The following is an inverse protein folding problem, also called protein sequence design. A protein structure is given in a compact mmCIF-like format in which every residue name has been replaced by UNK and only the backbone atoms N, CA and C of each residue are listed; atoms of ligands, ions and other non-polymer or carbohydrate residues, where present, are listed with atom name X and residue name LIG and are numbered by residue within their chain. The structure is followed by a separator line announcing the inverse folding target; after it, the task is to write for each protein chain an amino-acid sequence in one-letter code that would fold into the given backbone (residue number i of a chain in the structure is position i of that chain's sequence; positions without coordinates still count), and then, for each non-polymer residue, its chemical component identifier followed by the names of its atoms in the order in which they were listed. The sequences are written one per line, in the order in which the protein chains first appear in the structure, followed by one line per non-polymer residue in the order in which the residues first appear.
data_IF_152479195540
#
_entry.id   IF_152479195540
#
_cell.length_a   1.000
_cell.length_b   1.000
_cell.length_c   1.000
_cell.angle_alpha   90.00
_cell.angle_beta   90.00
_cell.angle_gamma   90.00
#
_symmetry.space_group_name_H-M   'P 1'
#
loop_
_entity.id
_entity.type
_entity.pdbx_description
1 polymer ?
#
# COMPACT_ATOMS: atom_id res chain seq x y z
N UNK A 1 -11.45 -17.68 -32.60
CA UNK A 1 -10.38 -19.35 -32.14
C UNK A 1 -8.74 -19.18 -32.46
N UNK A 2 -8.18 -18.01 -33.05
CA UNK A 2 -6.71 -18.21 -32.96
C UNK A 2 -5.93 -17.95 -31.42
N UNK A 3 -6.68 -16.83 -30.73
CA UNK A 3 -6.58 -16.49 -29.46
C UNK A 3 -5.91 -17.33 -28.38
N UNK A 4 -7.06 -18.32 -28.70
CA UNK A 4 -6.60 -19.30 -27.41
C UNK A 4 -5.21 -20.63 -27.66
N UNK A 5 -5.12 -21.21 -28.92
CA UNK A 5 -4.44 -22.02 -28.87
C UNK A 5 -3.03 -20.99 -29.33
N UNK A 6 -2.59 -19.51 -28.81
CA UNK A 6 -1.18 -19.04 -28.82
C UNK A 6 -1.27 -19.20 -27.23
N UNK A 7 -2.16 -18.91 -26.14
CA UNK A 7 -2.47 -18.79 -24.66
C UNK A 7 -2.08 -20.39 -24.24
N UNK A 8 -2.45 -21.20 -24.75
CA UNK A 8 -2.36 -22.54 -24.54
C UNK A 8 -0.98 -23.21 -24.82
N UNK A 9 -0.25 -22.19 -26.05
CA UNK A 9 1.13 -22.88 -26.44
C UNK A 9 1.89 -22.37 -24.91
N UNK A 10 1.75 -20.69 -25.04
CA UNK A 10 2.45 -19.70 -24.06
C UNK A 10 2.38 -20.60 -22.58
N UNK A 11 1.07 -21.02 -22.13
CA UNK A 11 1.19 -21.66 -20.98
C UNK A 11 1.81 -23.09 -20.82
N UNK A 12 2.11 -24.10 -21.68
CA UNK A 12 3.06 -24.83 -21.70
C UNK A 12 4.28 -25.02 -22.06
N UNK A 13 4.85 -23.64 -22.33
CA UNK A 13 6.30 -23.58 -23.07
C UNK A 13 6.88 -22.72 -21.58
N UNK A 14 6.22 -22.14 -20.68
CA UNK A 14 6.82 -21.35 -19.82
C UNK A 14 6.39 -22.38 -18.40
N UNK A 15 6.25 -23.33 -18.44
CA UNK A 15 6.07 -23.98 -17.14
C UNK A 15 7.55 -25.33 -16.93
N UNK A 16 7.44 -25.40 -18.62
CA UNK A 16 9.51 -26.03 -18.75
C UNK A 16 10.39 -25.55 -18.43
N UNK A 17 10.26 -24.46 -18.44
CA UNK A 17 11.16 -23.34 -18.28
C UNK A 17 11.87 -23.47 -17.09
N UNK A 18 10.49 -23.37 -15.71
CA UNK A 18 10.75 -23.42 -14.34
C UNK A 18 11.05 -24.71 -13.90
N UNK A 19 11.08 -25.66 -14.82
CA UNK A 19 11.20 -26.60 -13.76
C UNK A 19 12.64 -27.14 -13.62
N UNK A 20 13.21 -26.70 -14.55
CA UNK A 20 14.93 -26.88 -13.45
C UNK A 20 15.35 -25.80 -13.36
N UNK A 21 14.84 -24.52 -12.62
CA UNK A 21 15.39 -23.97 -11.60
C UNK A 21 15.48 -24.24 -9.82
N UNK A 22 16.63 -23.80 -9.35
CA UNK A 22 16.54 -24.04 -7.91
C UNK A 22 15.83 -23.11 -7.26
N UNK A 23 15.32 -24.18 -5.85
CA UNK A 23 14.36 -23.25 -5.18
C UNK A 23 14.70 -22.01 -4.32
N UNK A 24 16.12 -21.18 -4.68
CA UNK A 24 16.52 -20.23 -4.38
C UNK A 24 16.01 -19.43 -5.04
N UNK A 25 16.01 -19.62 -6.47
CA UNK A 25 15.73 -18.39 -7.19
C UNK A 25 14.41 -18.31 -7.89
N UNK A 26 13.50 -19.60 -7.55
CA UNK A 26 12.30 -19.64 -7.11
C UNK A 26 11.73 -19.06 -6.20
N UNK A 27 11.96 -18.76 -5.20
CA UNK A 27 11.82 -17.92 -4.04
C UNK A 27 12.29 -16.49 -4.04
N UNK A 28 13.26 -16.14 -4.86
CA UNK A 28 13.67 -14.87 -5.24
C UNK A 28 13.29 -14.38 -6.40
N UNK A 29 12.45 -15.03 -7.02
CA UNK A 29 11.30 -14.29 -8.40
C UNK A 29 10.08 -14.42 -7.32
N UNK A 30 9.57 -14.89 -6.72
CA UNK A 30 8.60 -15.00 -6.11
C UNK A 30 8.36 -13.45 -5.46
N UNK A 31 9.80 -13.13 -4.53
CA UNK A 31 9.96 -12.14 -3.65
C UNK A 31 10.37 -10.88 -4.18
N UNK A 32 10.43 -10.82 -5.50
CA UNK A 32 10.67 -10.01 -6.30
C UNK A 32 9.22 -9.38 -6.95
N UNK A 33 8.47 -10.64 -6.80
CA UNK A 33 6.64 -10.12 -7.59
C UNK A 33 5.73 -9.83 -6.64
N UNK A 34 6.69 -9.68 -5.05
CA UNK A 34 5.68 -9.64 -4.00
C UNK A 34 4.70 -10.88 -3.71
N UNK A 35 5.49 -12.15 -4.20
CA UNK A 35 4.49 -13.47 -3.48
C UNK A 35 4.87 -14.16 -2.45
N UNK A 36 4.33 -15.24 -1.98
CA UNK A 36 4.44 -15.99 -1.20
C UNK A 36 6.02 -16.55 -1.16
N UNK A 37 7.00 -16.41 -0.80
CA UNK A 37 8.42 -17.51 -1.23
C UNK A 37 8.25 -18.58 -0.11
N UNK A 38 7.29 -19.20 0.77
CA UNK A 38 6.95 -19.66 1.33
C UNK A 38 6.16 -20.82 0.60
N UNK A 39 6.40 -22.74 1.20
CA UNK A 39 5.61 -23.10 0.47
C UNK A 39 6.83 -24.46 -0.30
N UNK A 40 5.92 -25.62 -1.07
CA UNK A 40 6.92 -26.26 -1.83
C UNK A 40 7.14 -25.76 -3.22
N UNK A 41 8.36 -26.21 -4.26
CA UNK A 41 8.95 -25.92 -4.89
C UNK A 41 7.63 -25.30 -6.23
N UNK A 42 6.95 -26.64 -6.67
CA UNK A 42 5.91 -26.37 -7.43
C UNK A 42 5.00 -25.34 -7.00
N UNK A 43 4.18 -25.00 -5.37
CA UNK A 43 3.48 -24.23 -5.64
C UNK A 43 4.23 -22.63 -5.60
N UNK A 44 5.44 -22.43 -5.50
CA UNK A 44 5.71 -21.12 -5.57
C UNK A 44 6.40 -20.84 -7.47
N UNK A 45 6.43 -22.19 -8.34
CA UNK A 45 6.69 -22.28 -9.47
C UNK A 45 5.42 -21.43 -10.38
N UNK A 46 3.78 -22.85 -9.75
CA UNK A 46 3.01 -22.00 -10.24
C UNK A 46 2.52 -20.63 -9.95
N UNK A 47 2.64 -20.09 -8.45
CA UNK A 47 2.55 -18.97 -8.91
C UNK A 47 2.90 -17.93 -9.54
N UNK A 48 4.15 -17.71 -9.45
CA UNK A 48 4.93 -17.19 -10.33
C UNK A 48 4.60 -17.35 -11.79
N UNK A 49 4.46 -18.36 -12.15
CA UNK A 49 3.70 -18.27 -13.47
C UNK A 49 2.45 -17.70 -13.78
N UNK A 50 1.81 -17.74 -12.99
CA UNK A 50 0.28 -17.37 -13.34
C UNK A 50 0.20 -15.81 -13.07
N UNK A 51 1.60 -15.41 -12.52
CA UNK A 51 1.82 -13.50 -12.19
C UNK A 51 2.05 -13.50 -13.09
N UNK A 52 3.21 -13.77 -13.95
CA UNK A 52 4.07 -13.21 -15.15
C UNK A 52 2.79 -13.42 -15.94
N UNK A 53 1.64 -14.54 -16.31
CA UNK A 53 0.92 -14.48 -17.27
C UNK A 53 0.10 -13.35 -17.37
N UNK A 54 -0.50 -12.77 -15.70
CA UNK A 54 -1.15 -11.93 -15.88
C UNK A 54 -0.50 -10.08 -16.30
N UNK A 55 1.09 -10.22 -15.56
CA UNK A 55 1.36 -9.09 -15.81
C UNK A 55 1.21 -9.02 -17.51
N UNK A 56 1.85 -9.68 -18.12
CA UNK A 56 1.90 -9.41 -19.46
C UNK A 56 0.48 -9.03 -20.22
N UNK A 57 -0.49 -8.89 -19.14
CA UNK A 57 -1.68 -8.36 -19.97
C UNK A 57 -2.07 -7.12 -19.99
N UNK A 58 -1.21 -6.15 -19.03
CA UNK A 58 -1.41 -5.19 -18.35
C UNK A 58 -0.44 -3.84 -18.41
N UNK A 59 -1.28 -2.88 -19.89
CA UNK A 59 -0.23 -2.25 -20.48
C UNK A 59 -0.49 -0.62 -20.06
N UNK A 60 -1.46 -0.13 -19.39
CA UNK A 60 -2.15 0.75 -19.17
C UNK A 60 -1.57 2.01 -18.03
N UNK A 61 -1.57 2.87 -18.30
CA UNK A 61 -1.29 3.98 -16.65
C UNK A 61 -1.91 3.30 -15.57
N UNK A 62 -1.95 3.84 -14.62
CA UNK A 62 -2.17 3.19 -13.59
C UNK A 62 -2.31 4.12 -12.22
N UNK A 63 -3.89 4.65 -11.93
CA UNK A 63 -3.52 5.42 -10.54
C UNK A 63 -3.93 3.82 -9.35
N UNK A 64 -3.23 4.41 -8.45
CA UNK A 64 -3.30 3.59 -7.56
C UNK A 64 -3.67 4.10 -6.56
N UNK A 65 -4.18 3.79 -5.43
CA UNK A 65 -4.56 4.42 -3.61
C UNK A 65 -4.14 3.03 -3.26
N UNK A 66 -3.13 3.55 -2.29
CA UNK A 66 -2.87 2.74 -1.33
C UNK A 66 -3.23 2.95 0.11
N UNK A 67 -4.26 1.90 1.13
CA UNK A 67 -4.93 2.46 2.08
C UNK A 67 -4.19 1.43 3.33
N UNK A 68 -3.55 2.08 4.41
CA UNK A 68 -2.73 1.44 5.53
C UNK A 68 -3.77 1.72 6.59
N UNK A 69 -4.73 0.57 7.09
CA UNK A 69 -6.06 0.95 7.41
C UNK A 69 -5.26 1.02 9.03
N UNK A 70 -6.13 1.73 9.43
CA UNK A 70 -6.61 2.10 11.03
C UNK A 70 -7.59 3.32 10.83
N UNK A 71 -8.46 3.21 12.08
CA UNK A 71 -9.28 3.52 12.82
C UNK A 71 -9.41 5.15 12.85
N UNK A 72 -8.53 5.76 13.52
CA UNK A 72 -7.79 6.78 14.19
C UNK A 72 -6.82 7.23 13.23
N UNK A 73 -6.18 6.51 12.61
CA UNK A 73 -5.16 6.52 11.80
C UNK A 73 -5.29 6.22 10.44
N UNK A 74 -6.04 6.17 9.87
CA UNK A 74 -6.19 5.69 8.31
C UNK A 74 -5.38 6.36 7.76
N UNK A 75 -4.27 5.88 6.91
CA UNK A 75 -3.09 6.73 6.32
C UNK A 75 -3.56 6.19 4.42
N UNK A 76 -3.84 7.53 3.17
CA UNK A 76 -3.72 6.78 2.26
C UNK A 76 -2.69 7.81 1.13
N UNK A 77 -2.33 7.35 0.21
CA UNK A 77 -1.98 7.85 -0.80
C UNK A 77 -2.35 7.65 -2.38
N UNK A 78 -2.62 8.32 -3.40
CA UNK A 78 -2.95 8.42 -4.35
C UNK A 78 -1.71 8.67 -5.34
N UNK A 79 -1.47 7.49 -6.07
CA UNK A 79 -0.62 7.48 -7.25
C UNK A 79 -0.36 7.27 -8.33
N UNK A 80 -0.11 8.33 -9.70
CA UNK A 80 0.14 8.11 -10.86
C UNK A 80 1.23 7.29 -11.60
N UNK A 81 0.93 6.12 -11.90
CA UNK A 81 2.47 5.57 -12.01
C UNK A 81 2.31 6.18 -13.80
N UNK A 82 3.71 6.13 -14.37
CA UNK A 82 3.56 6.61 -15.68
C UNK A 82 4.13 5.36 -16.70
N UNK A 83 3.22 5.53 -18.10
CA UNK A 83 3.33 4.87 -18.67
C UNK A 83 4.17 4.35 -19.27
N UNK A 84 4.19 2.64 -19.82
CA UNK A 84 5.21 1.45 -19.57
C UNK A 84 6.25 1.76 -20.93
N UNK A 85 6.33 3.14 -21.43
CA UNK A 85 8.09 3.22 -22.32
C UNK A 85 8.82 3.48 -21.57
N UNK A 86 9.38 4.08 -19.99
CA UNK A 86 10.29 4.50 -19.70
C UNK A 86 10.65 3.84 -18.43
N UNK A 87 10.57 2.98 -18.07
CA UNK A 87 11.15 1.79 -17.15
C UNK A 87 12.00 0.79 -17.68
N UNK A 88 12.22 0.85 -18.98
CA UNK A 88 13.24 -0.18 -20.13
C UNK A 88 13.62 0.16 -21.00
N UNK A 89 14.54 1.47 -21.45
CA UNK A 89 15.65 1.72 -22.26
C UNK A 89 16.01 2.36 -21.93
N UNK A 90 18.08 2.15 -21.52
CA UNK A 90 18.56 3.14 -21.14
C UNK A 90 19.61 3.41 -22.66
N UNK A 91 19.58 4.46 -23.40
CA UNK A 91 20.71 5.19 -23.70
C UNK A 91 20.18 6.49 -23.54
N UNK A 92 20.49 7.56 -22.62
CA UNK A 92 20.51 8.64 -21.87
C UNK A 92 18.79 9.12 -20.99
N UNK A 93 18.82 8.45 -19.49
CA UNK A 93 18.96 9.63 -18.59
C UNK A 93 17.34 10.16 -18.33
N UNK A 94 16.37 9.75 -18.18
CA UNK A 94 15.31 10.34 -16.74
C UNK A 94 14.16 9.39 -17.32
N UNK A 95 14.31 8.73 -15.91
CA UNK A 95 13.10 7.92 -15.44
C UNK A 95 11.91 8.78 -15.00
N UNK A 96 10.51 8.68 -16.12
CA UNK A 96 9.38 9.91 -15.76
C UNK A 96 9.12 9.41 -14.33
N UNK A 97 8.70 11.00 -13.48
CA UNK A 97 8.61 10.20 -11.99
C UNK A 97 7.39 9.90 -11.93
N UNK A 98 7.21 9.08 -10.98
CA UNK A 98 5.89 9.02 -10.27
C UNK A 98 5.35 9.94 -9.35
N UNK A 99 3.67 10.24 -9.60
CA UNK A 99 3.46 11.52 -9.35
C UNK A 99 2.76 11.09 -8.12
N UNK A 100 2.92 11.51 -6.96
CA UNK A 100 1.95 11.38 -5.66
C UNK A 100 1.27 12.31 -5.66
N UNK A 101 -0.01 12.64 -6.03
CA UNK A 101 -1.17 13.36 -5.97
C UNK A 101 -2.12 13.74 -4.95
N UNK A 102 -2.24 12.91 -3.83
CA UNK A 102 -2.66 12.81 -2.36
C UNK A 102 -2.00 11.85 -1.52
N UNK A 103 -1.74 12.68 -0.71
CA UNK A 103 -0.97 11.67 1.03
C UNK A 103 -1.31 12.49 2.04
N UNK A 104 -2.13 11.43 2.89
CA UNK A 104 -2.60 12.31 3.81
C UNK A 104 -2.72 10.84 4.98
N UNK A 105 -2.96 11.30 6.44
CA UNK A 105 -3.17 10.74 7.42
C UNK A 105 -5.12 11.43 7.74
N UNK A 106 -5.90 10.54 8.43
CA UNK A 106 -7.22 11.11 8.98
C UNK A 106 -7.80 9.88 10.19
N UNK A 107 -8.04 10.66 11.15
CA UNK A 107 -9.04 10.31 11.79
C UNK A 107 -10.30 10.25 11.49
N UNK A 108 -10.51 8.85 10.99
CA UNK A 108 -12.71 8.52 11.10
C UNK A 108 -13.28 9.04 11.88
N UNK A 109 -12.99 9.26 13.02
CA UNK A 109 -14.41 9.35 14.14
C UNK A 109 -14.68 10.59 14.71
N UNK A 110 -13.81 11.88 13.87
CA UNK A 110 -13.64 13.32 14.23
C UNK A 110 -15.13 13.75 13.75
N UNK A 111 -15.42 13.31 12.13
CA UNK A 111 -16.95 13.12 11.69
C UNK A 111 -17.85 13.00 12.17
N UNK A 112 -18.04 12.40 12.95
CA UNK A 112 -19.01 11.63 13.60
C UNK A 112 -19.55 12.17 15.41
N UNK A 113 -18.51 13.11 15.75
CA UNK A 113 -18.65 13.78 17.06
C UNK A 113 -19.71 15.00 16.28
N UNK A 114 -19.41 15.68 15.44
CA UNK A 114 -20.24 16.87 14.79
C UNK A 114 -21.76 16.60 14.13
N UNK A 115 -22.15 15.50 14.22
CA UNK A 115 -23.05 14.89 13.70
C UNK A 115 -24.50 14.89 15.36
N UNK A 116 -23.89 14.25 16.26
CA UNK A 116 -24.47 14.42 17.70
C UNK A 116 -25.33 15.29 18.09
N UNK A 117 -24.73 16.50 17.84
CA UNK A 117 -25.83 17.65 18.34
C UNK A 117 -26.94 18.29 17.28
N UNK A 118 -28.19 17.72 16.92
CA UNK A 118 -28.46 18.57 16.23
C UNK A 118 -30.28 17.98 17.11
N UNK A 119 -30.07 18.17 18.32
CA UNK A 119 -31.64 17.93 18.79
C UNK A 119 -31.37 19.18 20.66
N UNK A 120 -31.66 20.46 20.95
CA UNK A 120 -31.73 20.43 21.92
C UNK A 120 -31.85 21.99 21.92
N UNK A 121 -32.17 23.01 20.77
CA UNK A 121 -32.45 24.31 20.63
C UNK A 121 -34.42 23.86 20.45
N UNK A 122 -35.26 23.78 21.85
CA UNK A 122 -35.71 24.50 21.82
C UNK A 122 -36.57 23.99 23.15
N UNK A 123 -36.39 25.27 24.32
CA UNK A 123 -37.58 25.17 25.45
C UNK A 123 -36.41 25.70 27.15
N UNK A 124 -36.23 26.86 27.06
CA UNK A 124 -36.09 27.02 28.55
C UNK A 124 -35.44 28.91 28.40
N UNK A 125 -36.51 29.83 28.61
CA UNK A 125 -36.46 30.49 29.22
C UNK A 125 -35.18 31.51 30.30
N UNK A 126 -34.49 32.70 29.99
CA UNK A 126 -34.28 33.97 30.91
C UNK A 126 -34.42 33.69 32.24
N UNK A 127 -33.00 34.37 32.59
CA UNK A 127 -33.09 35.34 33.49
C UNK A 127 -31.44 35.26 33.96
N UNK A 128 -30.77 36.63 33.78
CA UNK A 128 -29.66 37.05 33.76
C UNK A 128 -29.48 37.60 35.81
N UNK A 129 -28.46 38.44 36.11
CA UNK A 129 -27.59 38.11 36.38
C UNK A 129 -26.39 38.35 37.45
N UNK A 130 -24.93 38.01 37.89
CA UNK A 130 -24.02 38.78 38.74
C UNK A 130 -22.80 37.75 38.92
N UNK A 131 -21.79 38.10 38.59
CA UNK A 131 -20.96 38.48 39.86
C UNK A 131 -19.92 36.92 39.93
N UNK A 132 -18.16 37.36 39.20
CA UNK A 132 -16.99 36.75 40.37
C UNK A 132 -17.07 34.90 39.60
N UNK A 133 -15.46 34.77 39.23
CA UNK A 133 -14.45 35.08 39.09
C UNK A 133 -13.72 34.67 37.48
N UNK A 134 -12.85 35.07 37.32
CA UNK A 134 -11.54 34.49 36.25
C UNK A 134 -10.83 33.90 36.72
N UNK A 135 -11.37 32.19 36.57
CA UNK A 135 -10.86 31.32 36.20
C UNK A 135 -10.19 30.68 35.14
N UNK A 136 -9.50 31.24 34.29
CA UNK A 136 -8.78 30.75 33.08
C UNK A 136 -8.68 29.36 32.65
N UNK A 137 -9.97 29.15 31.97
CA UNK A 137 -10.31 27.65 30.93
C UNK A 137 -8.60 27.29 30.71
N UNK A 138 -8.48 26.41 31.75
CA UNK A 138 -7.90 25.10 31.51
C UNK A 138 -8.87 24.35 30.88
N UNK A 139 -8.63 24.76 29.48
CA UNK A 139 -9.38 23.38 28.18
C UNK A 139 -8.47 21.91 28.45
N UNK A 140 -9.17 21.43 29.33
CA UNK A 140 -8.79 20.32 29.73
C UNK A 140 -9.41 18.82 28.49
N UNK A 141 -8.82 18.73 27.58
CA UNK A 141 -8.46 17.07 27.28
C UNK A 141 -9.84 16.48 26.71
N UNK A 142 -11.14 17.07 26.78
CA UNK A 142 -12.17 16.11 26.36
C UNK A 142 -11.93 15.59 24.85
N UNK A 143 -10.86 15.75 24.02
CA UNK A 143 -11.12 15.07 22.67
C UNK A 143 -10.61 13.47 23.15
N UNK A 144 -10.15 12.80 24.14
CA UNK A 144 -9.83 11.54 24.64
C UNK A 144 -10.99 10.40 24.40
N UNK A 145 -12.09 10.86 25.01
CA UNK A 145 -13.04 10.18 25.62
C UNK A 145 -14.37 10.13 23.98
N UNK A 146 -13.64 9.10 23.18
CA UNK A 146 -14.21 8.84 21.81
C UNK A 146 -15.97 7.82 22.61
N UNK A 147 -16.84 8.23 21.91
CA UNK A 147 -18.72 7.73 22.49
C UNK A 147 -18.41 6.37 21.91
N UNK A 148 -18.45 5.57 23.50
CA UNK A 148 -19.05 3.53 22.87
C UNK A 148 -19.27 3.53 21.42
N UNK A 149 -20.57 3.97 21.05
CA UNK A 149 -21.86 4.00 20.03
C UNK A 149 -20.73 4.36 18.60
N UNK A 150 -19.67 4.50 18.97
CA UNK A 150 -18.75 4.66 17.39
C UNK A 150 -18.02 4.16 17.01
N UNK A 151 -18.30 2.61 17.39
CA UNK A 151 -17.58 1.57 17.40
C UNK A 151 -18.64 0.45 16.80
N UNK A 152 -19.87 0.81 16.91
CA UNK A 152 -21.03 -0.07 16.86
C UNK A 152 -20.94 -0.38 14.77
N UNK A 153 -21.79 -1.61 14.77
CA UNK A 153 -21.53 -2.33 13.33
C UNK A 153 -22.64 -1.02 12.12
N UNK A 154 -23.30 -0.15 12.73
CA UNK A 154 -23.82 0.77 12.35
C UNK A 154 -23.29 1.90 12.05
N UNK A 155 -22.28 2.35 12.88
CA UNK A 155 -21.71 3.88 13.10
C UNK A 155 -20.55 3.18 11.92
N UNK A 156 -19.84 2.00 12.08
CA UNK A 156 -19.05 2.09 11.10
C UNK A 156 -19.02 1.72 9.42
N UNK A 157 -20.56 1.16 9.59
CA UNK A 157 -20.82 0.65 7.73
C UNK A 157 -20.82 2.25 7.16
N UNK A 158 -21.19 3.07 7.79
CA UNK A 158 -21.14 4.52 7.26
C UNK A 158 -19.90 5.14 6.92
N UNK A 159 -19.29 4.95 7.99
CA UNK A 159 -17.85 5.45 7.97
C UNK A 159 -17.12 4.73 6.74
N UNK A 160 -17.33 2.99 6.67
CA UNK A 160 -16.71 2.12 5.88
C UNK A 160 -17.26 3.16 3.85
N UNK A 161 -18.53 3.14 4.18
CA UNK A 161 -18.97 3.59 2.52
C UNK A 161 -18.55 4.93 2.30
N UNK A 162 -18.53 5.83 3.58
CA UNK A 162 -17.54 7.27 3.20
C UNK A 162 -16.21 7.63 2.72
N UNK A 163 -15.41 6.22 3.39
CA UNK A 163 -13.94 6.15 2.79
C UNK A 163 -13.83 5.71 1.83
N UNK A 164 -14.80 4.41 0.91
CA UNK A 164 -14.77 3.84 -0.24
C UNK A 164 -15.11 4.81 -1.37
N UNK A 165 -16.03 5.76 -1.04
CA UNK A 165 -16.86 6.51 -1.68
C UNK A 165 -15.72 7.83 -2.06
N UNK A 166 -15.01 8.45 -1.56
CA UNK A 166 -14.02 9.22 -1.14
C UNK A 166 -12.72 8.64 -1.86
N UNK A 167 -12.51 7.40 -1.82
CA UNK A 167 -11.27 6.67 -2.83
C UNK A 167 -11.88 6.88 -3.82
N UNK A 168 -12.99 6.28 -4.32
CA UNK A 168 -13.33 5.97 -5.79
C UNK A 168 -13.64 7.96 -6.51
N UNK A 169 -13.51 8.12 -5.67
CA UNK A 169 -13.80 9.84 -6.30
C UNK A 169 -12.06 10.12 -6.81
N UNK A 170 -11.13 9.58 -6.13
CA UNK A 170 -10.00 9.56 -7.14
C UNK A 170 -10.04 8.80 -8.67
N UNK A 171 -10.84 8.34 -8.75
CA UNK A 171 -10.79 7.32 -9.92
C UNK A 171 -9.77 6.10 -10.31
N UNK A 172 -9.37 5.52 -9.19
CA UNK A 172 -8.36 4.45 -9.28
C UNK A 172 -8.59 3.70 -10.21
N UNK A 173 -7.36 2.84 -10.86
CA UNK A 173 -7.18 1.81 -11.72
C UNK A 173 -7.20 0.63 -10.64
N UNK A 174 -6.78 1.02 -9.66
CA UNK A 174 -5.70 -0.17 -8.48
C UNK A 174 -6.59 0.37 -6.88
N UNK A 175 -6.92 -0.39 -6.58
CA UNK A 175 -6.63 -0.34 -4.81
C UNK A 175 -6.26 -1.35 -3.87
N UNK A 176 -5.53 -0.88 -3.08
CA UNK A 176 -4.29 -1.64 -2.31
C UNK A 176 -5.23 -1.23 -1.06
N UNK A 177 -5.21 -2.65 0.12
CA UNK A 177 -5.69 -2.22 1.29
C UNK A 177 -5.02 -2.88 1.94
N UNK A 178 -4.16 -2.69 3.16
CA UNK A 178 -3.38 -3.05 4.13
C UNK A 178 -3.88 -4.20 4.49
N UNK A 179 -3.63 -5.70 4.60
CA UNK A 179 -4.61 -6.45 5.87
C UNK A 179 -4.21 -6.84 7.24
N UNK A 180 -5.08 -6.31 8.16
CA UNK A 180 -5.21 -6.52 9.59
C UNK A 180 -4.39 -7.65 9.89
N UNK A 181 -3.34 -7.53 10.75
CA UNK A 181 -3.10 -8.38 11.41
C UNK A 181 -3.46 -8.99 12.71
N UNK A 182 -3.55 -10.36 13.16
CA UNK A 182 -4.25 -10.99 14.46
C UNK A 182 -2.94 -10.40 15.49
N UNK A 183 -2.97 -10.45 16.65
CA UNK A 183 -1.79 -10.41 17.23
C UNK A 183 -2.09 -11.27 19.08
N UNK A 184 -0.98 -11.65 18.87
CA UNK A 184 -1.75 -13.18 19.62
C UNK A 184 -0.84 -12.51 21.13
N UNK A 185 -1.02 -12.99 22.38
CA UNK A 185 -0.44 -12.26 23.94
C UNK A 185 -0.43 -10.98 24.31
N UNK A 186 -1.48 -9.78 24.06
CA UNK A 186 -1.99 -8.71 24.17
C UNK A 186 -2.84 -8.33 24.90
N UNK A 187 -2.61 -7.72 25.70
CA UNK A 187 -3.84 -7.00 26.66
C UNK A 187 -5.17 -6.88 25.94
N UNK A 188 -5.92 -6.96 26.84
CA UNK A 188 -7.69 -6.60 26.15
C UNK A 188 -8.14 -5.80 25.22
N UNK A 189 -7.61 -4.47 25.34
CA UNK A 189 -7.66 -3.43 24.27
C UNK A 189 -6.77 -3.92 23.31
N UNK A 190 -6.18 -4.41 23.22
CA UNK A 190 -5.21 -5.28 21.80
C UNK A 190 -6.33 -5.68 21.11
N UNK A 191 -7.42 -6.69 21.92
CA UNK A 191 -7.81 -7.67 21.11
C UNK A 191 -9.21 -6.75 20.76
N UNK A 192 -9.49 -5.57 21.67
CA UNK A 192 -10.87 -5.15 21.34
C UNK A 192 -10.40 -3.99 19.97
N UNK A 193 -9.18 -3.64 19.57
CA UNK A 193 -8.86 -2.26 18.87
C UNK A 193 -8.60 -3.43 17.28
N UNK A 194 -8.29 -4.67 17.76
CA UNK A 194 -7.67 -5.66 16.68
C UNK A 194 -9.11 -6.32 15.64
N UNK A 195 -10.05 -6.23 16.88
CA UNK A 195 -11.56 -6.16 16.69
C UNK A 195 -12.14 -5.01 15.89
N UNK A 196 -12.06 -4.20 16.17
CA UNK A 196 -12.59 -2.88 15.57
C UNK A 196 -12.31 -2.69 14.09
N UNK A 197 -11.11 -2.66 14.08
CA UNK A 197 -10.36 -2.71 12.76
C UNK A 197 -10.37 -3.82 11.67
N UNK A 198 -10.63 -4.77 11.88
CA UNK A 198 -11.13 -5.80 11.48
C UNK A 198 -12.70 -6.24 10.58
N UNK A 199 -13.42 -5.36 11.47
CA UNK A 199 -14.71 -5.24 11.22
C UNK A 199 -14.92 -3.82 10.13
N UNK A 200 -14.02 -2.74 10.50
CA UNK A 200 -14.00 -1.78 9.31
C UNK A 200 -13.60 -2.51 7.97
N UNK A 201 -12.13 -3.27 8.29
CA UNK A 201 -11.77 -3.77 7.05
C UNK A 201 -12.94 -4.84 6.04
N UNK A 202 -13.40 -4.94 6.70
CA UNK A 202 -14.83 -6.25 6.10
C UNK A 202 -15.72 -5.23 5.62
N UNK A 203 -16.41 -3.99 6.34
CA UNK A 203 -16.93 -3.35 5.88
C UNK A 203 -16.16 -2.49 4.58
N UNK A 204 -14.88 -2.22 4.34
CA UNK A 204 -14.60 -1.95 3.07
C UNK A 204 -14.45 -2.31 2.29
N UNK A 205 -14.07 -3.80 2.08
CA UNK A 205 -14.70 -4.96 1.60
C UNK A 205 -15.86 -5.41 0.97
N UNK A 206 -16.95 -5.40 2.14
CA UNK A 206 -18.20 -5.43 1.64
C UNK A 206 -18.86 -4.53 0.63
N UNK A 207 -18.13 -3.01 1.23
CA UNK A 207 -19.01 -2.04 0.61
C UNK A 207 -18.12 -1.71 -0.97
N UNK A 208 -16.68 -2.17 -1.28
CA UNK A 208 -16.07 -2.22 -2.50
C UNK A 208 -16.60 -3.19 -3.80
N UNK A 209 -17.00 -4.63 -3.31
CA UNK A 209 -17.65 -5.85 -3.73
C UNK A 209 -18.95 -5.08 -4.48
N UNK A 210 -20.22 -4.69 -3.43
CA UNK A 210 -21.33 -4.32 -3.51
C UNK A 210 -21.19 -3.29 -4.57
N UNK A 211 -20.49 -2.77 -4.65
CA UNK A 211 -20.06 -1.33 -5.38
C UNK A 211 -19.82 -1.97 -6.98
N UNK A 212 -18.97 -2.53 -7.02
CA UNK A 212 -18.33 -3.26 -8.37
C UNK A 212 -19.45 -4.05 -8.50
N UNK A 213 -20.22 -4.86 -8.05
CA UNK A 213 -21.40 -5.68 -8.34
C UNK A 213 -22.12 -4.33 -9.45
N UNK A 214 -22.76 -3.55 -8.35
CA UNK A 214 -23.69 -2.90 -8.94
C UNK A 214 -23.18 -1.92 -10.47
N UNK A 215 -22.25 -1.65 -10.23
CA UNK A 215 -21.17 -0.88 -11.35
C UNK A 215 -21.25 -1.99 -12.66
N UNK A 216 -21.34 -2.79 -12.26
CA UNK A 216 -21.28 -4.36 -13.38
C UNK A 216 -22.37 -4.37 -14.64
N UNK A 217 -23.66 -3.53 -13.73
CA UNK A 217 -24.13 -3.66 -15.04
C UNK A 217 -24.42 -2.26 -15.83
N UNK A 218 -23.34 -1.76 -15.83
CA UNK A 218 -22.85 -0.66 -16.85
C UNK A 218 -21.22 -0.66 -17.16
N UNK A 219 -21.11 0.19 -18.76
CA UNK A 219 -20.20 0.17 -19.39
C UNK A 219 -18.31 0.79 -18.52
N UNK A 220 -18.81 0.56 -17.37
CA UNK A 220 -17.82 1.65 -16.57
C UNK A 220 -16.67 0.72 -16.05
N UNK A 221 -15.34 0.22 -15.47
CA UNK A 221 -14.29 -0.53 -15.53
C UNK A 221 -14.65 -0.21 -14.06
N UNK A 222 -14.81 -1.29 -13.17
CA UNK A 222 -14.36 -0.63 -11.60
C UNK A 222 -12.63 -1.36 -11.36
N UNK A 223 -12.21 -0.38 -10.38
CA UNK A 223 -11.03 -0.89 -9.77
C UNK A 223 -10.81 -2.34 -9.31
N UNK A 224 -9.26 -2.68 -9.63
CA UNK A 224 -8.91 -3.74 -9.17
C UNK A 224 -8.49 -3.99 -7.37
N UNK A 225 -9.14 -4.66 -6.71
CA UNK A 225 -8.64 -4.50 -5.32
C UNK A 225 -7.80 -5.22 -5.14
N UNK A 226 -6.60 -5.35 -4.00
CA UNK A 226 -5.61 -5.98 -3.43
C UNK A 226 -5.55 -5.90 -2.04
N UNK A 227 -5.65 -7.25 -1.47
CA UNK A 227 -5.23 -7.47 -0.17
C UNK A 227 -3.81 -7.28 -0.29
N UNK A 228 -2.82 -6.22 0.85
CA UNK A 228 -1.40 -6.73 0.64
C UNK A 228 -0.80 -6.63 2.29
N UNK A 229 0.10 -7.66 2.06
CA UNK A 229 0.98 -8.07 3.72
C UNK A 229 1.95 -6.72 3.96
N UNK A 230 1.72 -6.63 5.09
CA UNK A 230 2.62 -5.44 5.81
C UNK A 230 3.81 -6.39 6.19
N UNK A 231 3.70 -6.73 5.85
CA UNK A 231 5.27 -7.71 6.28
C UNK A 231 6.05 -7.55 5.19
N UNK A 232 5.57 -8.45 3.84
CA UNK A 232 5.95 -8.54 2.64
C UNK A 232 6.68 -7.02 1.75
N UNK A 233 5.54 -5.80 2.38
CA UNK A 233 6.19 -4.43 1.82
C UNK A 233 7.54 -4.37 2.60
N UNK A 234 7.22 -4.53 3.88
CA UNK A 234 8.14 -4.06 4.75
C UNK A 234 10.15 -4.84 4.27
N UNK A 235 9.90 -5.96 4.45
CA UNK A 235 10.88 -7.07 3.77
C UNK A 235 11.51 -6.56 2.75
N UNK A 236 10.42 -6.14 1.63
CA UNK A 236 11.27 -5.56 0.56
C UNK A 236 11.84 -4.86 0.51
N UNK A 237 10.89 -3.50 0.81
CA UNK A 237 11.67 -2.23 1.09
C UNK A 237 13.46 -2.36 2.06
N UNK A 238 13.61 -3.12 2.87
CA UNK A 238 14.31 -3.79 3.73
C UNK A 238 15.95 -4.12 2.65
N UNK A 239 15.42 -5.20 2.35
CA UNK A 239 16.46 -5.87 1.21
C UNK A 239 16.90 -5.36 0.37
N UNK A 240 16.08 -4.12 0.27
CA UNK A 240 17.13 -3.10 -1.14
C UNK A 240 18.10 -2.55 -0.32
N UNK A 241 18.92 -2.59 0.56
CA UNK A 241 19.85 -2.36 1.67
C UNK A 241 20.70 -3.24 1.24
N UNK A 242 21.10 -4.49 0.79
CA UNK A 242 21.69 -5.23 0.82
C UNK A 242 21.92 -6.32 -0.43
N UNK A 243 20.83 -6.15 -1.42
CA UNK A 243 20.16 -6.80 -3.04
C UNK A 243 19.58 -5.74 -3.67
N UNK A 244 19.46 -6.13 -5.13
CA UNK A 244 19.04 -5.25 -6.07
C UNK A 244 17.76 -5.84 -5.55
N UNK A 245 16.81 -5.12 -6.01
CA UNK A 245 15.21 -5.28 -5.96
C UNK A 245 14.43 -5.32 -7.62
N UNK A 246 15.57 -5.45 -8.44
CA UNK A 246 15.23 -6.02 -10.55
C UNK A 246 15.69 -6.83 -10.54
N UNK A 247 14.86 -7.31 -11.58
CA UNK A 247 15.60 -9.06 -12.27
C UNK A 247 16.71 -8.73 -12.97
N UNK A 248 17.74 -9.87 -12.80
CA UNK A 248 18.78 -9.71 -13.95
C UNK A 248 18.58 -10.40 -14.77
N UNK A 249 18.56 -10.46 -15.85
CA UNK A 249 17.79 -11.36 -17.38
C UNK A 249 19.42 -12.22 -17.08
N UNK A 250 20.80 -12.38 -16.39
CA UNK A 250 21.21 -13.22 -16.46
C UNK A 250 20.62 -14.50 -15.38
N UNK A 251 20.48 -13.99 -14.32
CA UNK A 251 19.68 -15.03 -13.30
C UNK A 251 18.67 -16.25 -14.25
N UNK A 252 17.82 -16.00 -15.57
CA UNK A 252 16.58 -16.67 -15.95
C UNK A 252 17.14 -17.19 -17.52
N UNK A 253 17.99 -17.48 -17.61
CA UNK A 253 18.50 -18.03 -18.71
C UNK A 253 18.84 -19.34 -18.94
N UNK A 254 19.18 -20.17 -19.99
CA UNK A 254 18.70 -21.86 -19.97
C UNK A 254 20.19 -21.88 -19.23
N UNK A 255 19.93 -23.16 -18.36
CA UNK A 255 20.87 -23.48 -16.93
C UNK A 255 22.08 -23.02 -16.18
N UNK A 256 21.24 -21.12 -16.42
CA UNK A 256 21.83 -20.56 -15.38
C UNK A 256 20.64 -20.42 -14.06
N UNK A 257 19.64 -21.02 -14.06
CA UNK A 257 18.63 -22.17 -13.24
C UNK A 257 19.22 -22.61 -11.99
N UNK A 258 20.48 -23.06 -12.41
CA UNK A 258 21.57 -23.71 -11.26
C UNK A 258 22.61 -22.79 -10.72
N UNK A 259 22.79 -21.65 -11.13
CA UNK A 259 23.16 -20.56 -10.54
C UNK A 259 22.27 -20.26 -9.48
N UNK A 260 23.22 -20.58 -8.14
CA UNK A 260 22.89 -19.75 -6.76
C UNK A 260 23.12 -18.28 -7.20
N UNK A 261 21.66 -17.59 -6.89
CA UNK A 261 21.95 -15.77 -6.83
C UNK A 261 22.80 -15.68 -6.11
N UNK A 262 24.09 -15.13 -6.35
CA UNK A 262 25.45 -14.32 -5.82
C UNK A 262 25.23 -14.06 -4.49
N UNK A 263 23.83 -13.56 -4.43
CA UNK A 263 23.58 -13.24 -2.49
C UNK A 263 21.90 -13.79 -2.52
N UNK A 264 22.25 -15.32 -1.78
CA UNK A 264 20.70 -15.78 -1.30
C UNK A 264 19.68 -14.69 -0.86
N UNK A 265 18.69 -14.93 -0.66
CA UNK A 265 17.83 -14.13 -0.21
C UNK A 265 17.82 -14.31 1.58
N UNK A 266 18.57 -13.40 2.13
CA UNK A 266 19.01 -13.43 3.59
C UNK A 266 17.95 -12.22 3.86
N UNK A 267 16.97 -12.42 3.88
CA UNK A 267 15.88 -11.30 4.82
C UNK A 267 16.42 -11.24 6.01
N UNK A 268 16.28 -9.88 6.64
CA UNK A 268 17.18 -9.57 7.42
C UNK A 268 16.80 -10.28 8.94
N UNK A 269 17.41 -11.01 9.62
CA UNK A 269 16.74 -11.41 10.80
C UNK A 269 16.45 -10.32 12.16
N UNK A 270 16.77 -9.40 11.58
CA UNK A 270 16.12 -7.96 12.80
C UNK A 270 14.86 -7.46 12.24
N UNK A 271 14.67 -7.65 13.67
CA UNK A 271 13.14 -6.68 13.23
C UNK A 271 12.40 -5.13 12.71
N UNK A 272 12.28 -5.15 12.00
CA UNK A 272 12.31 -4.09 11.12
C UNK A 272 11.42 -3.18 12.21
N UNK A 273 12.00 -1.93 12.28
CA UNK A 273 11.30 -0.87 13.25
C UNK A 273 10.63 0.10 12.76
N UNK A 274 9.78 0.77 12.87
CA UNK A 274 8.76 2.21 12.32
C UNK A 274 9.65 3.15 12.10
N UNK A 275 10.86 3.55 12.49
CA UNK A 275 12.12 4.34 12.48
C UNK A 275 12.41 3.66 10.22
N UNK A 276 12.57 2.54 10.78
CA UNK A 276 13.32 2.11 9.21
C UNK A 276 12.77 2.80 7.74
N UNK A 277 11.35 2.19 8.53
CA UNK A 277 10.71 3.04 6.89
C UNK A 277 10.43 4.09 7.23
N UNK A 278 10.09 4.94 7.91
CA UNK A 278 9.92 6.32 7.26
C UNK A 278 11.38 7.12 7.29
N UNK A 279 12.42 6.27 7.82
CA UNK A 279 13.86 6.77 6.98
C UNK A 279 14.14 6.21 5.41
N UNK A 280 13.20 4.97 5.26
CA UNK A 280 13.57 5.01 3.71
C UNK A 280 12.60 5.80 2.63
N UNK A 281 11.15 6.41 3.53
CA UNK A 281 10.99 7.05 2.61
C UNK A 281 11.36 8.49 2.83
N UNK A 282 12.00 9.25 3.52
CA UNK A 282 12.52 10.66 3.74
C UNK A 282 13.68 10.55 2.60
N UNK A 283 14.53 9.32 2.82
CA UNK A 283 15.83 9.63 1.32
C UNK A 283 15.40 9.78 -0.13
N UNK A 284 14.00 9.27 -0.20
CA UNK A 284 13.31 9.53 -1.68
C UNK A 284 12.93 10.76 -2.04
N UNK A 285 12.52 11.25 -0.51
CA UNK A 285 12.25 12.80 -0.39
C UNK A 285 13.35 13.98 -0.74
N UNK A 286 14.19 13.49 0.13
CA UNK A 286 15.79 13.97 0.14
C UNK A 286 17.02 13.56 -1.18
N UNK A 287 15.88 12.99 -2.09
CA UNK A 287 17.00 12.63 -3.07
C UNK A 287 18.28 12.12 -2.92
N UNK A 288 18.63 11.53 -1.87
CA UNK A 288 20.01 10.60 -1.24
C UNK A 288 19.69 9.10 -1.45
N UNK A 289 18.34 8.62 -2.34
CA UNK A 289 18.32 7.66 -2.59
C UNK A 289 17.56 7.54 -3.89
N UNK A 290 18.33 6.94 -5.07
CA UNK A 290 17.57 7.40 -6.63
C UNK A 290 16.58 5.95 -7.43
N UNK A 291 16.37 5.19 -6.22
CA UNK A 291 15.49 3.75 -6.93
C UNK A 291 14.59 4.29 -7.11
N UNK A 292 13.46 5.07 -6.70
CA UNK A 292 12.19 5.77 -7.00
C UNK A 292 12.05 7.10 -7.43
N UNK A 293 11.74 7.58 -8.22
CA UNK A 293 12.01 8.64 -8.85
C UNK A 293 10.41 9.74 -8.37
N UNK A 294 10.18 10.37 -7.30
CA UNK A 294 8.83 10.73 -6.44
C UNK A 294 8.26 12.30 -7.57
N UNK A 295 7.14 12.75 -7.77
CA UNK A 295 7.25 14.00 -7.84
C UNK A 295 6.07 14.24 -7.01
N UNK A 296 6.01 15.08 -6.13
CA UNK A 296 4.45 15.56 -4.92
C UNK A 296 3.80 16.40 -5.64
N UNK A 297 2.80 16.85 -5.84
CA UNK A 297 1.99 17.61 -6.82
C UNK A 297 0.44 17.86 -4.94
N UNK A 298 0.11 19.15 -5.04
CA UNK A 298 -0.99 19.78 -4.16
C UNK A 298 -1.04 19.33 -2.64
N UNK A 299 -1.80 19.13 -2.31
CA UNK A 299 -1.78 18.31 -1.19
C UNK A 299 -0.25 17.71 -0.69
N UNK A 300 -0.18 16.58 -1.62
CA UNK A 300 1.03 15.78 -1.18
C UNK A 300 2.29 16.12 -0.67
N UNK A 301 2.34 17.51 -1.71
CA UNK A 301 3.93 18.24 -1.26
C UNK A 301 3.93 18.95 -0.06
N UNK A 302 2.50 19.32 0.44
CA UNK A 302 2.57 19.77 1.40
C UNK A 302 2.85 18.80 2.62
N UNK A 303 1.69 17.61 2.47
CA UNK A 303 2.65 16.66 3.43
C UNK A 303 3.94 15.98 3.33
N UNK A 304 5.06 16.26 1.92
CA UNK A 304 6.10 15.60 1.95
C UNK A 304 7.18 16.63 2.71
N UNK A 305 6.75 18.17 2.90
CA UNK A 305 7.83 19.24 3.61
C UNK A 305 7.23 18.53 5.17
N UNK A 306 6.41 18.66 5.42
CA UNK A 306 5.88 18.14 6.52
C UNK A 306 6.36 16.91 7.37
N UNK A 307 6.83 15.66 6.14
CA UNK A 307 7.27 14.81 6.82
C UNK A 307 8.34 14.51 6.92
N UNK A 308 9.47 15.47 6.50
CA UNK A 308 10.72 15.80 5.75
C UNK A 308 11.10 16.61 7.08
N UNK A 309 10.75 17.58 7.43
CA UNK A 309 10.75 18.73 8.42
C UNK A 309 11.51 18.56 9.60
N UNK A 310 12.92 18.44 9.41
CA UNK A 310 13.48 18.23 10.50
C UNK A 310 13.23 19.43 11.48
N UNK A 311 12.94 19.09 13.11
CA UNK A 311 12.80 20.18 13.87
C UNK A 311 13.88 21.20 14.19
N UNK A 312 14.30 22.44 13.01
CA UNK A 312 15.07 22.68 12.91
C UNK A 312 15.12 24.10 14.02
N UNK A 313 15.51 24.28 15.42
CA UNK A 313 15.51 25.60 16.03
C UNK A 313 14.29 26.21 16.35
N UNK A 314 14.26 25.83 17.93
CA UNK A 314 13.07 26.35 18.38
C UNK A 314 11.90 26.47 18.63
N UNK A 315 11.24 25.14 18.57
CA UNK A 315 10.89 24.36 19.34
C UNK A 315 9.89 22.97 19.16
N UNK A 316 9.63 22.07 20.41
CA UNK A 316 9.44 20.78 20.08
C UNK A 316 8.46 20.53 19.76
N UNK A 317 7.22 21.40 19.09
CA UNK A 317 5.79 21.52 18.64
C UNK A 317 5.74 21.30 17.57
N UNK A 318 6.23 21.76 16.55
CA UNK A 318 6.01 21.47 15.19
C UNK A 318 5.98 20.01 14.26
N UNK A 319 7.08 19.58 14.85
CA UNK A 319 7.62 18.47 14.24
C UNK A 319 6.62 17.17 14.53
N UNK A 320 5.76 16.42 13.26
CA UNK A 320 5.26 15.14 13.41
C UNK A 320 5.86 14.26 14.48
N UNK A 321 5.18 13.36 15.47
CA UNK A 321 5.17 12.34 15.94
C UNK A 321 5.38 11.40 14.77
N UNK A 322 6.62 10.48 15.07
CA UNK A 322 6.70 9.55 14.26
C UNK A 322 6.08 8.35 14.17
N UNK A 323 4.81 8.47 15.23
CA UNK A 323 3.69 7.74 14.23
C UNK A 323 3.09 7.88 13.51
N UNK A 324 2.74 9.76 13.33
CA UNK A 324 2.22 10.07 12.20
C UNK A 324 2.96 9.89 11.46
N UNK A 325 4.17 9.71 11.28
CA UNK A 325 4.90 9.53 10.18
C UNK A 325 4.82 8.27 9.25
N UNK A 326 4.95 7.19 10.55
CA UNK A 326 5.13 5.41 10.04
C UNK A 326 4.00 5.65 9.35
N UNK A 327 2.19 5.71 9.74
CA UNK A 327 0.85 5.66 9.18
C UNK A 327 1.34 6.29 7.73
N UNK A 328 1.97 7.27 7.58
CA UNK A 328 2.04 7.80 6.11
C UNK A 328 3.15 6.95 5.61
N UNK A 329 3.91 6.71 5.86
CA UNK A 329 5.56 5.61 5.55
C UNK A 329 4.49 4.43 4.88
N UNK A 330 4.07 3.92 5.44
CA UNK A 330 3.19 2.59 4.99
C UNK A 330 2.49 3.07 4.06
N UNK A 331 2.03 3.78 4.20
CA UNK A 331 0.84 3.99 2.84
C UNK A 331 1.58 4.23 1.24
N UNK A 332 2.89 5.02 1.58
CA UNK A 332 3.25 5.27 0.45
C UNK A 332 4.20 3.70 0.01
N UNK A 333 5.21 3.34 1.24
CA UNK A 333 5.88 2.37 1.13
C UNK A 333 5.41 1.18 -0.15
N UNK A 334 3.86 1.14 0.57
CA UNK A 334 2.44 -0.30 0.37
C UNK A 334 2.71 0.01 -1.67
N UNK A 335 2.34 1.00 -2.03
CA UNK A 335 2.12 1.87 -2.83
C UNK A 335 3.02 1.41 -4.07
N UNK A 336 4.10 1.62 -3.49
CA UNK A 336 5.67 1.52 -4.56
C UNK A 336 6.52 0.36 -4.27
N UNK A 337 6.21 -0.58 -3.62
CA UNK A 337 6.43 -1.90 -3.23
C UNK A 337 5.48 -2.74 -4.63
N UNK A 338 4.22 -2.56 -4.70
CA UNK A 338 3.26 -3.24 -5.81
C UNK A 338 3.67 -2.86 -6.75
N UNK A 339 4.09 -1.22 -7.05
CA UNK A 339 4.38 -0.92 -8.41
C UNK A 339 5.62 -1.41 -8.80
N UNK A 340 6.83 -1.63 -8.01
CA UNK A 340 8.06 -2.28 -8.39
C UNK A 340 7.67 -3.66 -8.61
N UNK A 341 6.75 -4.26 -8.08
CA UNK A 341 6.18 -5.64 -8.12
C UNK A 341 5.13 -6.09 -8.96
N UNK A 342 4.77 -5.07 -9.71
CA UNK A 342 4.31 -5.13 -11.19
C UNK A 342 5.27 -5.17 -12.31
N UNK A 343 6.28 -4.35 -12.05
CA UNK A 343 7.34 -3.90 -13.05
C UNK A 343 8.03 -5.10 -13.32
N UNK A 344 8.59 -5.56 -11.88
CA UNK A 344 9.04 -7.18 -12.09
C UNK A 344 8.41 -8.40 -12.39
N UNK A 345 7.07 -8.28 -12.13
CA UNK A 345 6.16 -9.41 -12.98
C UNK A 345 6.56 -9.08 -14.45
N UNK A 346 6.20 -7.78 -14.56
CA UNK A 346 6.39 -7.76 -16.39
C UNK A 346 7.77 -8.34 -17.42
N UNK A 347 8.70 -7.80 -16.52
CA UNK A 347 9.78 -7.80 -16.95
C UNK A 347 10.25 -9.44 -17.16
N UNK A 348 10.26 -10.27 -15.97
CA UNK A 348 9.85 -11.64 -15.49
C UNK A 348 9.50 -12.53 -16.83
N UNK A 349 8.12 -11.53 -16.79
CA UNK A 349 7.12 -12.52 -18.22
C UNK A 349 7.27 -12.40 -19.30
N UNK A 350 8.64 -10.75 -19.86
CA UNK A 350 9.24 -11.14 -20.80
C UNK A 350 10.41 -12.11 -20.88
N UNK A 351 11.34 -12.24 -19.91
CA UNK A 351 12.62 -12.72 -20.02
C UNK A 351 12.12 -14.26 -20.07
N UNK A 352 11.14 -14.76 -19.70
CA UNK A 352 10.13 -16.18 -19.17
C UNK A 352 9.93 -16.55 -21.00
N UNK A 353 9.09 -15.51 -21.78
CA UNK A 353 8.82 -15.41 -23.37
C UNK A 353 9.99 -15.71 -24.17
N UNK A 354 11.63 -14.93 -23.69
CA UNK A 354 12.50 -14.95 -24.97
C UNK A 354 13.07 -15.98 -24.60
N UNK A 355 13.25 -16.54 -23.36
CA UNK A 355 13.94 -17.98 -23.37
C UNK A 355 13.41 -18.94 -24.15
N UNK A 356 12.72 -19.01 -24.29
CA UNK A 356 11.68 -20.31 -25.12
C UNK A 356 11.69 -20.02 -26.50
N UNK A 357 12.04 -18.31 -27.47
CA UNK A 357 12.44 -18.57 -28.84
C UNK A 357 13.75 -18.49 -29.01
N UNK A 358 14.91 -19.23 -28.51
CA UNK A 358 15.91 -19.42 -28.85
C UNK A 358 16.16 -20.95 -29.01
N UNK A 359 16.71 -20.96 -30.46
CA UNK A 359 16.60 -23.07 -31.19
C UNK A 359 17.50 -23.74 -30.78
#
# INVERSE_FOLDING_TARGET
MPMLRILEHFAMSSAAAMTGWKAALLRHTAFLMGLSSTGTKAEIAHAVQQRARQASQTLNRRRVISVDMGIRNLAYCVVDMPHNETFGQRQHGSKLPITVRHWSKRDLLLGLQDQQHPSGALGKEVREPATTTRKEARRSSNRDVLPKTAFTPSALSKVAYEVVTGLLQHQPDVILIERQRFRSGGQAAVQEWTVRVNMLESMLWACLHTLQEMRSTGNMNFPTIHAISPASVANFWIAGKHMDLEPHAEHYQEGSGSLDPQQPLKLPRKKIEKKDKVQIVRSWIEGSRDDVNLCFEGEAAQTADLFNSKGRGSSPKQALPVTKLDDLADSLLQALAWARWEENSQRIGKLLSNANDQP
#
